data_IF_175777691963
#
_entry.id   IF_175777691963
#
_cell.length_a   1.000
_cell.length_b   1.000
_cell.length_c   1.000
_cell.angle_alpha   90.00
_cell.angle_beta   90.00
_cell.angle_gamma   90.00
#
_symmetry.space_group_name_H-M   'P 1'
#
loop_
_entity.id
_entity.type
_entity.pdbx_description
1 polymer ?
#
# COMPACT_ATOMS: atom_id res chain seq x y z
N UNK A 1 -4.18 -13.73 -2.85
CA UNK A 1 -3.77 -12.54 -3.29
C UNK A 1 -3.66 -11.90 -4.67
N UNK A 2 -4.36 -11.25 -5.41
CA UNK A 2 -4.50 -11.11 -6.72
C UNK A 2 -3.54 -10.35 -7.14
N UNK A 3 -3.40 -8.84 -6.22
CA UNK A 3 -2.61 -7.74 -6.58
C UNK A 3 -1.22 -7.45 -6.00
N UNK A 4 -1.01 -8.55 -4.85
CA UNK A 4 0.52 -8.12 -4.51
C UNK A 4 1.28 -8.14 -4.82
N UNK A 5 1.71 -9.06 -6.00
CA UNK A 5 2.99 -9.14 -7.02
C UNK A 5 2.91 -7.48 -7.44
N UNK A 6 1.60 -6.91 -7.87
CA UNK A 6 1.70 -6.06 -9.10
C UNK A 6 2.23 -4.91 -7.88
N UNK A 7 1.44 -4.96 -6.91
CA UNK A 7 1.98 -3.40 -5.90
C UNK A 7 3.34 -3.53 -5.05
N UNK A 8 4.16 -5.08 -4.90
CA UNK A 8 5.41 -5.10 -4.52
C UNK A 8 5.99 -4.32 -6.08
N UNK A 9 5.71 -4.73 -7.51
CA UNK A 9 6.54 -4.53 -8.33
C UNK A 9 6.70 -2.80 -8.45
N UNK A 10 4.86 -2.13 -8.48
CA UNK A 10 5.04 -0.21 -8.54
C UNK A 10 6.01 -0.30 -6.95
N UNK A 11 6.01 -0.61 -6.21
CA UNK A 11 7.14 -0.08 -5.20
C UNK A 11 8.20 0.14 -5.23
N UNK A 12 8.68 -1.09 -5.82
CA UNK A 12 9.91 -0.94 -6.03
C UNK A 12 10.15 -0.08 -7.46
N UNK A 13 9.24 -0.34 -8.43
CA UNK A 13 9.77 0.86 -9.91
C UNK A 13 9.73 2.43 -8.91
N UNK A 14 9.21 2.83 -7.90
CA UNK A 14 8.70 3.57 -6.70
C UNK A 14 10.18 4.31 -6.30
N UNK A 15 10.78 3.07 -5.65
CA UNK A 15 12.14 3.23 -4.98
C UNK A 15 13.27 2.98 -5.67
N UNK A 16 13.44 2.56 -6.81
CA UNK A 16 14.49 2.89 -7.45
C UNK A 16 14.72 3.95 -8.33
N UNK A 17 13.37 4.66 -8.63
CA UNK A 17 13.41 5.80 -9.55
C UNK A 17 13.29 6.80 -8.85
N UNK A 18 13.11 7.18 -7.01
CA UNK A 18 12.82 8.29 -6.86
C UNK A 18 13.83 9.37 -7.09
N UNK A 19 14.89 9.12 -7.44
CA UNK A 19 15.67 10.19 -7.54
C UNK A 19 15.52 10.93 -8.65
N UNK A 20 15.01 10.41 -9.76
CA UNK A 20 14.76 10.48 -11.95
C UNK A 20 13.30 10.75 -11.99
N UNK A 21 12.49 10.84 -10.98
CA UNK A 21 11.06 11.33 -11.45
C UNK A 21 10.68 12.70 -11.92
N UNK A 22 10.00 13.20 -12.66
CA UNK A 22 9.08 14.31 -12.66
C UNK A 22 7.78 14.15 -11.61
N UNK A 23 8.05 15.17 -11.01
CA UNK A 23 6.97 15.12 -9.75
C UNK A 23 5.76 14.24 -10.11
N UNK A 24 5.07 14.94 -11.45
CA UNK A 24 3.59 14.11 -12.00
C UNK A 24 4.16 13.20 -12.33
N UNK A 25 5.18 12.24 -12.75
CA UNK A 25 5.11 11.17 -12.97
C UNK A 25 5.12 9.97 -11.62
N UNK A 26 5.82 10.54 -10.66
CA UNK A 26 5.45 10.14 -9.38
C UNK A 26 4.27 9.59 -9.19
N UNK A 27 3.41 11.00 -8.81
CA UNK A 27 2.18 10.76 -8.54
C UNK A 27 1.05 10.34 -9.48
N UNK A 28 1.25 9.93 -10.60
CA UNK A 28 0.54 8.75 -11.00
C UNK A 28 0.72 7.73 -11.01
N UNK A 29 1.79 7.24 -10.48
CA UNK A 29 2.46 5.58 -9.85
C UNK A 29 1.64 5.56 -8.98
N UNK A 30 1.88 6.53 -7.67
CA UNK A 30 1.34 6.12 -6.83
C UNK A 30 0.25 6.12 -6.32
N UNK A 31 -0.61 7.06 -7.41
CA UNK A 31 -2.11 7.18 -7.63
C UNK A 31 -2.98 5.50 -8.01
N UNK A 32 -1.53 4.90 -9.01
CA UNK A 32 -2.27 3.53 -9.60
C UNK A 32 -1.77 2.48 -8.50
N UNK A 33 -0.79 2.46 -7.39
CA UNK A 33 -0.33 1.95 -6.54
C UNK A 33 -1.48 1.85 -5.09
N UNK A 34 -2.05 3.11 -5.31
CA UNK A 34 -3.68 3.20 -4.16
C UNK A 34 -4.56 2.41 -4.69
N UNK A 35 -4.98 2.28 -6.09
CA UNK A 35 -6.14 2.30 -6.74
C UNK A 35 -6.01 -0.02 -6.52
N UNK A 36 -4.55 -0.47 -6.66
CA UNK A 36 -4.55 -1.64 -6.36
C UNK A 36 -4.40 -2.45 -4.82
N UNK A 37 -4.32 -0.76 -4.50
CA UNK A 37 -4.23 -1.09 -2.67
C UNK A 37 -5.66 -1.15 -2.46
N UNK A 38 -6.62 -0.68 -2.76
CA UNK A 38 -8.37 -0.80 -2.51
C UNK A 38 -8.84 -2.35 -3.28
N UNK A 39 -8.77 -2.29 -4.26
CA UNK A 39 -9.00 -3.32 -5.10
C UNK A 39 -8.52 -4.74 -4.09
N UNK A 40 -7.54 -4.41 -3.71
CA UNK A 40 -6.94 -5.58 -2.62
C UNK A 40 -7.27 -5.99 -1.52
N UNK A 41 -7.30 -5.04 -0.39
CA UNK A 41 -8.08 -4.64 0.42
C UNK A 41 -9.60 -4.96 0.10
N UNK A 42 -10.57 -4.81 -0.77
CA UNK A 42 -12.21 -4.88 -0.93
C UNK A 42 -12.05 -6.68 -1.20
N UNK A 43 -11.24 -7.25 -2.13
CA UNK A 43 -11.24 -8.37 -2.29
C UNK A 43 -11.23 -9.50 -1.28
N UNK A 44 -10.18 -8.84 -0.34
CA UNK A 44 -9.68 -9.44 1.01
C UNK A 44 -10.82 -9.69 1.93
N UNK A 45 -11.05 -8.31 2.27
CA UNK A 45 -11.95 -8.26 3.45
C UNK A 45 -13.70 -8.74 2.88
N UNK A 46 -13.95 -8.86 1.33
CA UNK A 46 -14.94 -9.74 1.11
C UNK A 46 -14.75 -10.91 1.26
N UNK A 47 -14.02 -11.86 1.26
CA UNK A 47 -13.37 -13.06 2.01
C UNK A 47 -13.34 -13.41 3.44
N UNK A 48 -13.38 -12.29 3.92
CA UNK A 48 -12.79 -12.34 5.91
C UNK A 48 -14.51 -11.98 6.48
N UNK A 49 -15.31 -11.40 5.24
CA UNK A 49 -16.56 -11.38 5.90
C UNK A 49 -17.57 -12.01 6.71
N UNK A 50 -16.94 -13.65 6.06
CA UNK A 50 -17.50 -14.86 6.36
C UNK A 50 -16.83 -15.23 7.79
N UNK A 51 -15.99 -14.79 8.47
CA UNK A 51 -15.20 -15.38 9.39
C UNK A 51 -15.24 -14.86 10.58
N UNK A 52 -15.77 -14.59 11.55
CA UNK A 52 -15.67 -13.36 13.14
C UNK A 52 -14.65 -14.21 13.45
N UNK A 53 -13.59 -14.67 13.02
CA UNK A 53 -12.20 -14.65 14.19
C UNK A 53 -11.32 -13.76 14.33
N UNK A 54 -10.62 -13.47 15.49
CA UNK A 54 -9.89 -12.61 15.82
C UNK A 54 -8.96 -12.35 14.94
N UNK A 55 -8.37 -13.42 14.20
CA UNK A 55 -6.96 -13.03 13.28
C UNK A 55 -8.22 -12.57 11.79
N UNK A 56 -8.93 -12.48 11.37
CA UNK A 56 -9.79 -11.73 10.41
C UNK A 56 -10.34 -10.97 10.92
N UNK A 57 -10.75 -10.42 11.58
CA UNK A 57 -10.73 -8.88 12.50
C UNK A 57 -9.18 -7.72 12.85
N UNK A 58 -8.26 -8.58 12.83
CA UNK A 58 -6.87 -8.11 12.97
C UNK A 58 -6.92 -7.49 11.77
N UNK A 59 -6.69 -8.98 10.48
CA UNK A 59 -6.37 -8.93 9.20
C UNK A 59 -7.36 -7.17 8.82
N UNK A 60 -8.89 -7.27 8.91
CA UNK A 60 -9.10 -6.04 8.28
C UNK A 60 -9.25 -4.53 9.06
N UNK A 61 -8.63 -4.92 10.52
CA UNK A 61 -8.14 -3.11 11.44
C UNK A 61 -6.88 -3.17 10.54
N UNK A 62 -6.21 -4.15 10.23
CA UNK A 62 -4.66 -3.65 9.46
C UNK A 62 -4.89 -2.91 8.06
N UNK A 63 -6.16 -3.56 6.60
CA UNK A 63 -6.12 -2.83 5.84
C UNK A 63 -6.72 -1.55 6.34
N UNK A 64 -7.36 -1.60 7.32
CA UNK A 64 -8.57 0.29 7.54
C UNK A 64 -7.24 1.05 7.92
N UNK A 65 -6.26 0.47 9.16
CA UNK A 65 -5.26 1.40 9.06
C UNK A 65 -4.42 2.25 7.88
N UNK A 66 -3.68 1.04 7.05
CA UNK A 66 -3.19 1.09 5.75
C UNK A 66 -3.79 2.06 4.92
N UNK A 67 -5.31 1.77 4.62
CA UNK A 67 -5.83 2.39 4.30
C UNK A 67 -5.81 4.51 4.59
N UNK A 68 -6.10 4.06 5.75
CA UNK A 68 -5.73 5.66 6.12
C UNK A 68 -4.60 6.46 5.64
N UNK A 69 -3.93 5.71 5.90
CA UNK A 69 -2.13 6.11 5.61
C UNK A 69 -2.09 6.45 4.70
N UNK A 70 -2.91 5.58 3.34
CA UNK A 70 -2.67 6.02 2.23
C UNK A 70 -3.45 7.38 1.56
N UNK A 71 -4.71 7.40 2.26
CA UNK A 71 -5.03 8.94 2.14
C UNK A 71 -4.30 10.25 2.64
N UNK A 72 -3.79 10.22 3.84
CA UNK A 72 -2.47 10.76 4.30
C UNK A 72 -1.74 11.19 3.08
N UNK A 73 -0.69 10.25 2.86
CA UNK A 73 0.41 9.86 1.60
C UNK A 73 -0.27 10.57 0.61
N UNK A 74 -1.05 10.30 -0.39
CA UNK A 74 -1.63 10.98 -1.20
C UNK A 74 -1.53 12.73 -0.81
N UNK A 75 -1.78 13.19 0.12
CA UNK A 75 -1.80 14.68 0.26
C UNK A 75 -0.12 15.17 0.73
N UNK A 76 0.94 14.22 0.91
CA UNK A 76 2.27 14.55 1.42
C UNK A 76 2.75 14.24 -0.11
N UNK A 77 3.02 13.49 -0.55
CA UNK A 77 3.71 13.16 -1.61
C UNK A 77 4.25 14.07 -2.42
N UNK A 78 3.06 14.86 -2.67
CA UNK A 78 3.72 16.04 -3.66
C UNK A 78 4.82 17.25 -2.57
N UNK A 79 4.92 17.21 -1.41
CA UNK A 79 5.31 18.06 -0.71
C UNK A 79 6.99 18.36 -1.11
N UNK A 80 7.73 17.28 -0.60
CA UNK A 80 9.21 17.47 -0.94
C UNK A 80 9.55 15.63 -1.87
N UNK A 81 10.95 15.85 -2.04
CA UNK A 81 11.31 14.35 -2.14
C UNK A 81 11.60 13.48 -1.39
N UNK A 82 12.34 14.10 -0.07
CA UNK A 82 12.71 13.26 0.89
C UNK A 82 10.94 12.40 1.82
N UNK A 83 9.69 13.26 1.57
CA UNK A 83 8.83 13.29 1.86
C UNK A 83 8.28 11.50 0.82
N UNK A 84 8.58 12.33 -0.02
CA UNK A 84 8.43 10.63 -1.09
C UNK A 84 9.32 9.50 -0.78
N UNK A 85 10.26 9.61 -0.63
CA UNK A 85 11.83 8.26 0.28
C UNK A 85 10.34 7.63 1.08
N UNK A 86 10.18 8.48 2.40
CA UNK A 86 10.14 8.47 3.72
C UNK A 86 8.36 6.98 3.34
N UNK A 87 7.30 8.12 2.40
CA UNK A 87 6.24 7.49 2.32
C UNK A 87 6.14 6.15 2.04
N UNK A 88 7.33 5.81 0.30
CA UNK A 88 7.79 4.58 -0.21
C UNK A 88 8.22 3.41 0.65
N UNK A 89 9.04 3.77 1.84
CA UNK A 89 9.66 3.16 2.83
C UNK A 89 8.59 2.55 3.83
N UNK A 90 8.00 3.71 4.46
CA UNK A 90 6.86 3.09 4.95
C UNK A 90 5.79 1.69 4.64
N UNK A 91 5.29 2.35 3.20
CA UNK A 91 4.15 1.15 2.69
C UNK A 91 5.03 -0.03 1.77
N UNK A 92 6.40 0.05 1.67
CA UNK A 92 7.18 -1.38 1.72
C UNK A 92 6.71 -2.31 2.94
N UNK A 93 7.57 -1.26 4.15
CA UNK A 93 7.88 -2.00 5.37
C UNK A 93 6.44 -2.37 6.25
N UNK A 94 5.35 -1.70 5.96
CA UNK A 94 3.55 -2.46 6.18
C UNK A 94 3.28 -3.78 5.44
N UNK A 95 3.96 -3.54 3.92
CA UNK A 95 3.68 -4.57 3.01
C UNK A 95 4.34 -5.90 3.45
N UNK A 96 5.53 -5.57 3.68
CA UNK A 96 6.18 -7.08 4.30
C UNK A 96 5.86 -7.95 5.45
N UNK A 97 5.69 -6.88 6.46
CA UNK A 97 4.90 -7.45 7.60
C UNK A 97 3.33 -7.89 7.29
N UNK A 98 2.81 -7.27 6.33
CA UNK A 98 1.58 -7.76 6.20
C UNK A 98 1.25 -9.10 5.55
N UNK A 99 2.21 -9.42 4.52
CA UNK A 99 2.33 -10.65 3.96
C UNK A 99 2.97 -11.60 4.95
N UNK A 100 3.77 -11.39 5.64
CA UNK A 100 4.21 -12.23 7.19
C UNK A 100 3.33 -12.29 7.90
N UNK A 101 2.43 -11.65 8.41
CA UNK A 101 1.79 -11.82 9.55
C UNK A 101 -0.01 -12.53 8.99
N UNK A 102 -0.14 -12.41 7.62
CA UNK A 102 -1.44 -12.78 7.35
C UNK A 102 -1.11 -13.89 6.04
N UNK A 103 -0.38 -14.02 5.31
CA UNK A 103 0.12 -15.04 4.51
C UNK A 103 0.77 -16.29 4.48
N UNK A 104 0.75 -16.69 6.08
CA UNK A 104 1.32 -18.11 6.54
C UNK A 104 0.39 -19.34 6.11
#
# INVERSE_FOLDING_TARGET
>A
MKFINEIDLILHELSENNLNYEDKAFKSKFELLDDLFLKQFMGENLLLLNEMTADCMNHKMDHDVMSNRLIKFKREVGESHEKRVHIVSEIQSWLINHVENFHS
#
